data_IF_176369450333
#
_entry.id   IF_176369450333
#
_cell.length_a   1.000
_cell.length_b   1.000
_cell.length_c   1.000
_cell.angle_alpha   90.00
_cell.angle_beta   90.00
_cell.angle_gamma   90.00
#
_symmetry.space_group_name_H-M   'P 1'
#
loop_
_entity.id
_entity.type
_entity.pdbx_description
1 polymer ?
#
# COMPACT_ATOMS: atom_id res chain seq x y z
N UNK A 1 -19.49 -1.65 -24.65
CA UNK A 1 -18.57 -1.30 -25.41
C UNK A 1 -17.91 -2.15 -26.51
N UNK A 2 -17.88 -1.86 -28.02
CA UNK A 2 -17.52 -2.18 -28.77
C UNK A 2 -15.79 -2.68 -29.17
N UNK A 3 -15.08 -3.47 -29.01
CA UNK A 3 -14.29 -3.61 -28.86
C UNK A 3 -13.52 -3.75 -30.45
N UNK A 4 -12.66 -2.29 -30.46
CA UNK A 4 -12.20 -2.11 -32.19
C UNK A 4 -10.59 -2.29 -32.17
N UNK A 5 -10.70 -3.22 -32.65
CA UNK A 5 -8.95 -4.05 -32.92
C UNK A 5 -7.94 -3.32 -33.20
N UNK A 6 -6.95 -3.26 -32.42
CA UNK A 6 -5.62 -2.22 -33.11
C UNK A 6 -4.95 -2.80 -34.50
N UNK A 7 -5.18 -1.87 -35.57
CA UNK A 7 -4.72 -2.18 -36.76
C UNK A 7 -3.21 -2.42 -37.15
N UNK A 8 -2.70 -3.08 -35.70
CA UNK A 8 -0.81 -2.58 -35.29
C UNK A 8 -1.45 -4.11 -35.04
N UNK A 9 -0.63 -4.97 -35.53
CA UNK A 9 -0.11 -6.44 -34.87
C UNK A 9 0.59 -6.30 -33.77
N UNK A 10 0.51 -7.07 -32.07
CA UNK A 10 1.09 -6.98 -31.31
C UNK A 10 2.33 -7.52 -31.43
N UNK A 11 3.64 -7.32 -31.40
CA UNK A 11 4.96 -7.30 -31.67
C UNK A 11 5.62 -7.48 -30.39
N UNK A 12 6.56 -8.36 -30.02
CA UNK A 12 7.60 -8.47 -28.64
C UNK A 12 8.14 -7.43 -28.63
N UNK A 13 8.30 -6.74 -29.46
CA UNK A 13 9.06 -5.14 -29.43
C UNK A 13 7.81 -4.19 -28.86
N UNK A 14 6.94 -4.52 -28.78
CA UNK A 14 5.70 -3.79 -28.03
C UNK A 14 5.43 -3.97 -26.26
N UNK A 15 6.35 -4.96 -25.92
CA UNK A 15 5.97 -5.47 -24.61
C UNK A 15 7.17 -4.41 -23.69
N UNK A 16 6.55 -4.31 -22.53
CA UNK A 16 7.60 -3.68 -21.36
C UNK A 16 8.77 -4.21 -21.10
N UNK A 17 10.16 -2.89 -21.40
CA UNK A 17 11.28 -3.28 -21.49
C UNK A 17 11.71 -3.68 -19.86
N UNK A 18 11.13 -2.66 -19.06
CA UNK A 18 11.34 -2.47 -17.41
C UNK A 18 10.06 -2.15 -17.15
N UNK A 19 10.07 -2.61 -15.38
CA UNK A 19 8.92 -2.15 -14.53
C UNK A 19 8.43 -0.78 -14.12
N UNK A 20 9.61 0.25 -15.06
CA UNK A 20 8.62 1.49 -15.06
C UNK A 20 8.46 1.65 -16.02
N UNK A 21 8.48 1.33 -17.70
CA UNK A 21 7.89 1.14 -18.48
C UNK A 21 6.47 0.04 -18.30
N UNK A 22 6.50 -0.65 -17.59
CA UNK A 22 5.24 -1.59 -17.49
C UNK A 22 4.08 -1.00 -16.44
N UNK A 23 4.57 -0.10 -15.58
CA UNK A 23 3.39 0.75 -15.08
C UNK A 23 2.80 1.50 -16.25
N UNK A 24 3.37 2.70 -17.04
CA UNK A 24 2.97 3.09 -17.95
C UNK A 24 1.86 2.18 -19.08
N UNK A 25 2.33 1.30 -19.11
CA UNK A 25 1.69 -0.07 -19.63
C UNK A 25 0.45 -0.31 -19.47
N UNK A 26 0.63 -0.58 -17.86
CA UNK A 26 -0.78 -0.93 -17.13
C UNK A 26 -2.01 0.53 -17.36
N UNK A 27 -1.35 1.73 -17.45
CA UNK A 27 -2.94 2.37 -17.41
C UNK A 27 -3.18 2.83 -18.92
N UNK A 28 -2.48 1.85 -20.27
CA UNK A 28 -2.93 1.94 -21.45
C UNK A 28 -3.46 1.20 -21.78
N UNK A 29 -3.43 -0.72 -21.24
CA UNK A 29 -3.78 -1.85 -21.42
C UNK A 29 -5.37 -1.88 -20.58
N UNK A 30 -5.18 -1.54 -19.03
CA UNK A 30 -6.32 -1.94 -18.17
C UNK A 30 -6.58 -0.75 -17.24
N UNK A 31 -6.92 0.51 -17.34
CA UNK A 31 -7.08 1.58 -16.83
C UNK A 31 -8.30 0.85 -15.56
N UNK A 32 -9.13 0.48 -16.05
CA UNK A 32 -10.26 0.40 -15.05
C UNK A 32 -9.95 -0.48 -14.19
N UNK A 33 -9.00 -1.05 -14.12
CA UNK A 33 -8.47 -2.51 -12.57
C UNK A 33 -8.18 -1.53 -11.59
N UNK A 34 -7.25 -0.30 -11.60
CA UNK A 34 -7.12 0.74 -10.98
C UNK A 34 -8.11 1.08 -10.01
N UNK A 35 -9.48 1.38 -11.05
CA UNK A 35 -10.72 1.72 -10.30
C UNK A 35 -11.08 0.90 -9.45
N UNK A 36 -11.34 -0.31 -10.26
CA UNK A 36 -11.64 -1.80 -9.08
C UNK A 36 -10.71 -1.95 -7.87
N UNK A 37 -9.50 -1.86 -7.91
CA UNK A 37 -8.47 -1.95 -6.61
C UNK A 37 -8.82 -0.55 -6.02
N UNK A 38 -8.98 0.38 -6.33
CA UNK A 38 -9.84 2.04 -5.58
C UNK A 38 -10.78 1.66 -4.44
N UNK A 39 -12.06 0.98 -5.79
CA UNK A 39 -13.39 1.03 -5.10
C UNK A 39 -13.34 -0.23 -3.82
N UNK A 40 -12.51 -1.62 -4.00
CA UNK A 40 -12.32 -2.66 -3.04
C UNK A 40 -11.79 -1.84 -1.65
N UNK A 41 -10.39 -1.19 -2.08
CA UNK A 41 -9.91 -0.39 -1.02
C UNK A 41 -10.81 0.59 -0.49
N UNK A 42 -11.46 1.39 -1.28
CA UNK A 42 -12.63 2.27 -0.41
C UNK A 42 -14.04 1.32 0.43
N UNK A 43 -13.97 0.23 -0.07
CA UNK A 43 -14.91 -1.19 0.74
C UNK A 43 -14.41 -1.01 2.20
N UNK A 44 -13.35 -1.36 1.86
CA UNK A 44 -12.23 -1.74 3.16
C UNK A 44 -11.97 -0.58 4.23
N UNK A 45 -11.65 0.56 4.02
CA UNK A 45 -11.82 1.68 4.42
C UNK A 45 -12.85 2.22 5.12
N UNK A 46 -13.86 1.82 4.39
CA UNK A 46 -15.42 2.30 5.23
C UNK A 46 -15.13 2.36 6.70
N UNK A 47 -14.99 0.89 7.34
CA UNK A 47 -15.13 1.50 8.83
C UNK A 47 -14.48 2.24 9.60
N UNK A 48 -13.09 2.30 9.01
CA UNK A 48 -12.08 3.96 9.22
C UNK A 48 -13.08 4.95 8.88
N UNK A 49 -13.57 5.61 7.80
CA UNK A 49 -14.50 6.70 7.19
C UNK A 49 -15.65 7.03 8.23
N UNK A 50 -15.88 5.55 8.38
CA UNK A 50 -17.36 5.68 9.51
C UNK A 50 -16.78 6.39 10.90
N UNK A 51 -15.59 5.94 11.56
CA UNK A 51 -15.54 5.85 12.49
C UNK A 51 -14.86 8.16 12.71
N UNK A 52 -14.00 7.87 11.67
CA UNK A 52 -13.71 9.29 10.91
C UNK A 52 -14.84 10.20 11.57
N UNK A 53 -16.25 10.49 10.72
CA UNK A 53 -16.92 11.25 10.79
C UNK A 53 -17.95 11.27 12.16
N UNK A 54 -17.93 9.64 12.65
CA UNK A 54 -18.13 9.28 14.26
C UNK A 54 -17.52 10.34 15.32
N UNK A 55 -16.48 10.19 15.09
CA UNK A 55 -15.41 10.99 15.83
C UNK A 55 -15.65 12.63 16.02
N UNK A 56 -15.52 13.24 14.83
CA UNK A 56 -15.57 14.76 14.33
C UNK A 56 -17.60 14.91 14.80
N UNK A 57 -18.26 14.26 14.51
CA UNK A 57 -19.87 15.33 14.65
C UNK A 57 -20.51 14.68 15.42
N UNK A 58 -20.26 13.28 16.35
CA UNK A 58 -20.73 12.75 17.45
C UNK A 58 -19.91 13.46 18.46
N UNK A 59 -18.75 13.43 18.27
CA UNK A 59 -17.97 13.10 19.46
C UNK A 59 -17.13 14.61 19.79
N UNK A 60 -16.20 14.72 19.04
CA UNK A 60 -15.78 16.64 19.01
C UNK A 60 -16.47 17.35 19.11
N UNK A 61 -17.74 18.07 17.78
CA UNK A 61 -18.16 19.39 17.70
C UNK A 61 -19.40 19.41 18.84
N UNK A 62 -20.07 18.56 19.32
CA UNK A 62 -20.49 18.63 20.92
C UNK A 62 -19.29 19.27 21.09
N UNK A 63 -18.63 18.54 21.99
CA UNK A 63 -18.01 18.54 23.06
C UNK A 63 -17.21 20.30 23.07
N UNK A 64 -16.77 20.69 21.53
CA UNK A 64 -16.53 22.19 21.04
C UNK A 64 -17.31 23.03 21.45
N UNK A 65 -18.88 23.06 21.38
CA UNK A 65 -19.60 23.84 21.56
C UNK A 65 -20.40 24.07 22.91
N UNK A 66 -19.79 22.79 23.66
CA UNK A 66 -20.06 22.81 25.09
C UNK A 66 -19.20 22.99 26.32
N UNK A 67 -18.06 22.80 25.96
CA UNK A 67 -16.83 23.15 26.94
C UNK A 67 -16.08 23.89 26.63
N UNK A 68 -15.45 24.35 27.97
CA UNK A 68 -14.73 25.35 27.99
C UNK A 68 -13.42 25.14 27.38
N UNK A 69 -12.41 25.67 26.46
CA UNK A 69 -11.19 25.94 25.69
C UNK A 69 -10.08 24.65 26.26
N UNK A 70 -10.07 24.82 27.69
CA UNK A 70 -9.15 24.30 28.59
C UNK A 70 -9.00 22.60 28.66
N UNK A 71 -11.13 22.29 28.81
CA UNK A 71 -11.46 21.05 29.02
C UNK A 71 -11.42 20.64 27.88
N UNK A 72 -12.07 21.54 27.11
CA UNK A 72 -12.26 20.69 25.42
C UNK A 72 -10.78 20.20 25.23
N UNK A 73 -9.57 20.68 25.04
CA UNK A 73 -8.50 20.22 24.86
C UNK A 73 -8.11 18.50 25.44
N UNK A 74 -7.98 18.70 26.61
CA UNK A 74 -7.96 17.15 27.79
C UNK A 74 -8.99 16.53 27.24
N UNK A 75 -10.47 17.00 26.12
CA UNK A 75 -11.26 16.42 25.88
C UNK A 75 -11.15 15.57 24.48
N UNK A 76 -10.42 16.39 23.62
CA UNK A 76 -9.67 15.63 22.76
C UNK A 76 -8.89 15.09 22.73
N UNK A 77 -7.53 15.23 22.91
CA UNK A 77 -6.29 14.54 23.44
C UNK A 77 -6.71 13.36 24.13
N UNK A 78 -7.66 12.82 24.93
CA UNK A 78 -8.33 11.28 25.44
C UNK A 78 -8.85 10.85 24.50
N UNK A 79 -9.64 11.36 24.02
CA UNK A 79 -10.98 10.72 22.81
C UNK A 79 -9.95 10.25 21.69
N UNK A 80 -9.15 11.10 21.24
CA UNK A 80 -8.00 10.96 19.87
C UNK A 80 -7.60 9.66 20.38
N UNK A 81 -6.63 9.18 21.60
CA UNK A 81 -6.74 8.13 22.04
C UNK A 81 -7.46 6.75 21.67
N UNK A 82 -8.71 6.81 22.39
CA UNK A 82 -9.66 6.27 22.41
C UNK A 82 -9.81 5.70 20.85
N UNK A 83 -10.14 6.59 19.61
CA UNK A 83 -10.20 6.91 18.65
C UNK A 83 -9.11 5.91 17.80
N UNK A 84 -8.22 6.02 18.16
CA UNK A 84 -6.80 6.03 17.70
C UNK A 84 -6.81 4.14 17.66
N UNK A 85 -7.21 3.89 19.01
CA UNK A 85 -7.64 2.53 18.86
C UNK A 85 -8.95 1.45 18.51
N UNK A 86 -9.28 2.61 18.14
CA UNK A 86 -10.67 2.60 16.74
C UNK A 86 -10.23 2.15 15.47
N UNK A 87 -9.38 2.82 15.13
CA UNK A 87 -8.67 3.28 13.52
C UNK A 87 -7.79 1.89 13.54
N UNK A 88 -6.82 1.44 14.53
CA UNK A 88 -6.07 0.49 14.90
C UNK A 88 -7.09 -0.93 14.42
N UNK A 89 -8.09 -0.94 15.01
CA UNK A 89 -9.24 -1.93 14.72
C UNK A 89 -9.83 -1.82 13.41
N UNK A 90 -10.04 -0.83 12.71
CA UNK A 90 -10.90 -0.44 11.36
C UNK A 90 -9.43 -1.11 10.07
N UNK A 91 -8.01 -0.56 10.41
CA UNK A 91 -7.11 -0.99 9.63
C UNK A 91 -6.57 -2.59 9.52
N UNK A 92 -7.43 -3.05 10.30
CA UNK A 92 -7.21 -4.77 9.97
C UNK A 92 -8.30 -4.97 8.82
N UNK A 93 -9.13 -4.35 8.97
CA UNK A 93 -9.64 -4.92 7.31
C UNK A 93 -9.31 -4.25 5.82
N UNK A 94 -8.79 -2.83 6.49
CA UNK A 94 -7.61 -2.65 5.24
C UNK A 94 -6.54 -3.24 4.97
N UNK A 95 -5.69 -4.46 6.10
CA UNK A 95 -4.66 -5.10 5.82
C UNK A 95 -4.96 -6.93 5.39
N UNK A 96 -6.14 -7.05 5.44
CA UNK A 96 -7.01 -7.64 4.93
C UNK A 96 -7.35 -7.48 3.29
N UNK A 97 -7.85 -6.59 3.04
CA UNK A 97 -7.90 -6.15 1.40
C UNK A 97 -6.73 -6.34 0.82
N UNK A 98 -5.75 -5.81 1.41
CA UNK A 98 -4.33 -5.16 0.90
C UNK A 98 -3.80 -6.77 0.69
N UNK A 99 -3.96 -7.59 1.30
CA UNK A 99 -3.36 -9.17 1.36
C UNK A 99 -4.07 -9.78 0.33
N UNK A 100 -4.93 -9.42 -0.35
CA UNK A 100 -5.93 -9.85 -1.46
C UNK A 100 -5.70 -9.40 -2.54
N UNK A 101 -5.51 -7.77 -2.91
CA UNK A 101 -5.20 -6.99 -3.44
C UNK A 101 -3.58 -6.91 -4.19
N UNK A 102 -3.00 -7.69 -3.32
CA UNK A 102 -1.54 -7.72 -3.39
C UNK A 102 -1.17 -8.60 -4.40
N UNK A 103 -1.68 -9.83 -4.30
CA UNK A 103 -1.72 -11.01 -5.00
C UNK A 103 -2.12 -10.50 -6.79
N UNK A 104 -3.61 -9.81 -7.00
CA UNK A 104 -4.14 -8.99 -8.30
C UNK A 104 -2.65 -8.63 -9.06
N UNK A 105 -2.13 -7.70 -8.13
CA UNK A 105 -1.09 -6.40 -8.67
C UNK A 105 0.34 -7.70 -9.10
N UNK A 106 0.59 -8.41 -8.58
CA UNK A 106 1.57 -9.42 -8.76
C UNK A 106 1.09 -10.47 -9.72
N UNK A 107 -0.20 -10.30 -10.44
CA UNK A 107 -0.93 -11.45 -11.34
C UNK A 107 -0.49 -10.77 -12.47
N UNK A 108 -0.57 -9.12 -12.03
CA UNK A 108 -0.75 -8.24 -13.47
C UNK A 108 0.37 -8.05 -13.77
N UNK A 109 1.54 -7.51 -12.95
CA UNK A 109 2.96 -7.33 -12.92
C UNK A 109 3.51 -8.63 -13.85
N UNK A 110 3.13 -10.18 -13.71
CA UNK A 110 3.46 -11.48 -14.32
C UNK A 110 3.14 -11.65 -15.76
N UNK A 111 1.91 -10.53 -16.19
CA UNK A 111 1.42 -11.28 -17.36
C UNK A 111 0.02 -12.21 -17.55
N UNK A 112 -0.28 -12.43 -16.25
CA UNK A 112 -0.86 -13.74 -15.70
C UNK A 112 -2.38 -13.11 -16.03
N UNK A 113 -3.68 -13.85 -16.52
CA UNK A 113 -4.74 -13.86 -16.58
C UNK A 113 -5.27 -13.62 -15.00
N UNK A 114 -6.60 -12.10 -14.82
CA UNK A 114 -6.51 -11.93 -13.57
C UNK A 114 -8.08 -12.08 -13.89
N UNK A 115 -8.46 -13.58 -12.51
CA UNK A 115 -9.58 -13.18 -12.04
C UNK A 115 -10.29 -12.96 -10.81
N UNK A 116 -10.61 -11.04 -11.05
CA UNK A 116 -10.43 -10.76 -9.52
C UNK A 116 -10.67 -10.61 -8.49
N UNK A 117 -12.03 -11.65 -7.97
CA UNK A 117 -12.72 -12.09 -7.03
C UNK A 117 -11.78 -13.90 -6.70
N UNK A 118 -11.90 -14.13 -7.91
CA UNK A 118 -10.91 -15.43 -7.45
C UNK A 118 -9.67 -15.41 -7.08
N UNK A 119 -8.73 -14.53 -7.50
CA UNK A 119 -7.33 -13.71 -7.10
C UNK A 119 -7.30 -12.90 -6.11
N UNK A 120 -8.20 -12.25 -5.66
CA UNK A 120 -8.17 -11.80 -4.32
C UNK A 120 -8.69 -12.49 -3.21
N UNK A 121 -9.18 -13.33 -3.11
CA UNK A 121 -9.59 -14.52 -2.41
C UNK A 121 -8.59 -15.28 -2.31
N UNK A 122 -8.11 -16.07 -3.18
CA UNK A 122 -7.01 -16.94 -2.97
C UNK A 122 -5.80 -16.10 -2.16
N UNK A 123 -5.46 -14.72 -2.54
CA UNK A 123 -4.44 -13.84 -1.98
C UNK A 123 -4.66 -13.65 -0.38
N UNK A 124 -5.94 -13.43 -0.17
CA UNK A 124 -6.01 -12.78 1.07
C UNK A 124 -5.72 -14.47 1.91
N UNK A 125 -5.86 -15.78 1.69
CA UNK A 125 -5.48 -17.21 2.13
C UNK A 125 -4.61 -17.16 2.02
N UNK A 126 -3.76 -17.02 1.28
CA UNK A 126 -2.06 -16.96 1.35
C UNK A 126 -0.91 -16.05 1.92
N UNK A 127 -1.84 -15.01 1.98
CA UNK A 127 -0.69 -14.12 2.53
C UNK A 127 -1.44 -13.31 3.85
N UNK A 128 -2.75 -13.61 4.48
CA UNK A 128 -2.91 -13.28 5.65
C UNK A 128 -2.24 -12.76 6.79
N UNK A 129 -1.63 -14.29 6.74
CA UNK A 129 -0.63 -14.52 8.18
C UNK A 129 0.41 -13.18 8.35
N UNK A 130 1.04 -12.86 7.02
CA UNK A 130 2.53 -11.92 6.95
C UNK A 130 1.57 -10.30 6.94
N UNK A 131 0.34 -10.37 6.36
CA UNK A 131 -0.11 -9.44 6.25
C UNK A 131 -1.05 -8.32 8.05
N UNK A 132 -1.04 -9.66 9.20
CA UNK A 132 -1.91 -9.57 9.98
C UNK A 132 -0.59 -9.17 11.12
N UNK A 133 0.93 -9.90 10.75
CA UNK A 133 2.28 -9.10 11.19
C UNK A 133 2.31 -7.83 11.24
N UNK A 134 2.08 -7.15 10.18
CA UNK A 134 2.60 -5.81 9.45
C UNK A 134 1.25 -4.96 10.11
N UNK A 135 -0.18 -5.40 9.90
CA UNK A 135 -0.94 -4.80 10.87
C UNK A 135 -0.71 -4.52 12.08
N UNK A 136 -0.20 -5.80 12.70
CA UNK A 136 0.24 -5.01 14.29
C UNK A 136 0.99 -4.35 14.80
N UNK A 137 2.34 -4.78 13.98
CA UNK A 137 3.37 -3.32 13.78
C UNK A 137 3.04 -1.65 13.15
N UNK A 138 2.13 -2.11 12.51
CA UNK A 138 1.93 -0.32 11.73
C UNK A 138 0.89 -0.31 13.26
N UNK A 139 -0.20 -0.78 13.72
CA UNK A 139 -1.20 -0.36 14.92
C UNK A 139 -0.28 -0.12 16.04
N UNK A 140 0.40 -0.96 17.06
CA UNK A 140 0.82 -0.81 17.36
C UNK A 140 1.90 0.58 17.62
N UNK A 141 2.41 0.77 16.16
CA UNK A 141 3.12 1.76 16.24
C UNK A 141 2.71 3.13 16.07
N UNK A 142 1.73 3.27 15.25
CA UNK A 142 0.34 4.19 15.42
C UNK A 142 0.17 4.55 16.64
N UNK A 143 -0.57 4.04 17.29
CA UNK A 143 -0.92 3.87 19.12
C UNK A 143 -0.02 4.51 19.52
N UNK A 144 1.24 3.68 19.91
CA UNK A 144 2.32 4.36 20.66
C UNK A 144 2.64 5.69 20.57
N UNK A 145 2.65 6.36 19.34
CA UNK A 145 2.94 7.56 18.89
C UNK A 145 2.58 8.66 19.53
N UNK A 146 1.11 8.70 19.28
CA UNK A 146 -0.08 9.48 19.71
C UNK A 146 -0.31 8.74 21.53
N UNK A 147 0.02 8.02 22.39
CA UNK A 147 0.26 7.82 23.68
C UNK A 147 1.70 8.49 24.07
N UNK A 148 2.62 8.59 23.19
CA UNK A 148 3.79 8.95 24.31
C UNK A 148 3.64 10.95 23.52
N UNK A 149 3.15 11.17 22.85
CA UNK A 149 2.72 12.45 22.63
C UNK A 149 1.46 13.03 23.85
N UNK A 150 0.75 12.40 24.07
CA UNK A 150 -0.19 12.46 25.40
C UNK A 150 0.31 12.48 26.58
N UNK A 151 1.16 11.67 26.80
CA UNK A 151 1.88 11.50 27.98
C UNK A 151 3.29 11.95 28.24
N UNK A 152 4.03 12.38 27.72
CA UNK A 152 5.77 13.11 27.43
C UNK A 152 4.91 15.05 27.45
N UNK A 153 4.09 14.96 26.66
CA UNK A 153 3.70 16.45 26.20
C UNK A 153 4.65 17.08 26.05
N UNK A 154 5.90 17.42 25.54
CA UNK A 154 7.11 17.69 24.63
C UNK A 154 6.91 17.42 23.29
N UNK A 155 6.63 18.99 22.44
CA UNK A 155 6.95 19.21 21.40
C UNK A 155 8.19 18.19 20.52
N UNK A 156 9.56 17.98 21.25
CA UNK A 156 10.36 17.30 20.31
C UNK A 156 9.73 15.73 20.00
N UNK A 157 9.48 15.49 21.36
CA UNK A 157 8.70 13.62 21.45
C UNK A 157 7.57 13.49 20.02
N UNK A 158 7.11 14.83 19.92
CA UNK A 158 5.64 14.53 18.85
C UNK A 158 6.55 14.69 17.42
N UNK A 159 7.46 15.07 17.36
CA UNK A 159 8.21 14.84 15.83
C UNK A 159 8.72 13.99 15.44
N UNK A 160 9.95 12.99 16.23
CA UNK A 160 10.38 12.42 16.76
C UNK A 160 9.73 11.23 16.67
N UNK A 161 9.05 10.56 17.34
CA UNK A 161 7.62 9.33 17.03
C UNK A 161 7.05 9.29 15.54
N UNK A 162 6.41 10.57 15.16
CA UNK A 162 5.65 10.71 14.12
C UNK A 162 6.89 10.33 13.10
N UNK A 163 8.47 11.00 12.71
CA UNK A 163 9.11 10.64 11.84
C UNK A 163 9.80 9.57 11.87
N UNK A 164 9.67 8.66 13.45
CA UNK A 164 9.81 7.08 13.35
C UNK A 164 9.22 6.33 12.54
N UNK A 165 7.17 6.59 12.69
CA UNK A 165 6.42 6.17 12.13
C UNK A 165 6.86 5.99 10.72
N UNK A 166 6.45 7.14 10.21
CA UNK A 166 6.65 7.44 8.65
C UNK A 166 8.26 6.69 8.36
N UNK A 167 9.29 6.34 8.46
CA UNK A 167 10.04 5.79 8.35
C UNK A 167 9.94 4.05 8.63
N UNK A 168 9.27 4.08 9.61
CA UNK A 168 8.89 2.49 8.87
C UNK A 168 7.51 1.79 7.88
N UNK A 169 6.88 2.91 7.72
CA UNK A 169 6.27 2.55 6.76
C UNK A 169 6.32 1.93 5.35
N UNK A 170 7.90 2.23 4.91
CA UNK A 170 8.15 1.76 3.59
C UNK A 170 8.86 0.16 4.33
N UNK A 171 9.17 0.02 5.38
CA UNK A 171 9.73 -1.18 5.70
C UNK A 171 8.08 -2.30 5.90
N UNK A 172 7.31 -1.88 6.49
CA UNK A 172 5.92 -2.34 6.45
C UNK A 172 5.32 -2.62 5.14
N UNK A 173 5.28 -1.98 3.43
CA UNK A 173 4.97 -2.10 2.51
C UNK A 173 5.60 -2.86 1.45
N UNK A 174 7.40 -2.76 1.76
CA UNK A 174 8.47 -3.82 1.63
C UNK A 174 7.81 -5.56 1.94
N UNK A 175 7.72 -5.23 2.96
CA UNK A 175 7.32 -7.11 3.40
C UNK A 175 6.44 -7.32 3.21
N UNK A 176 4.96 -6.71 3.00
CA UNK A 176 4.17 -7.30 2.23
C UNK A 176 4.63 -7.15 1.29
N UNK A 177 5.23 -7.02 0.11
CA UNK A 177 5.40 -7.50 -1.18
C UNK A 177 5.98 -8.61 -0.82
N UNK A 178 7.11 -8.78 -0.29
CA UNK A 178 7.70 -10.00 -0.30
C UNK A 178 6.93 -11.15 0.08
N UNK A 179 6.40 -10.75 1.22
CA UNK A 179 5.88 -12.09 1.37
C UNK A 179 4.63 -12.85 0.33
N UNK A 180 4.35 -11.80 -0.65
CA UNK A 180 3.30 -12.33 -1.49
C UNK A 180 4.23 -13.72 -2.80
N UNK A 181 5.89 -13.34 -2.42
CA UNK A 181 6.85 -14.04 -3.36
C UNK A 181 7.74 -14.89 -2.71
N UNK A 182 7.68 -14.65 -1.25
CA UNK A 182 8.74 -15.70 -0.78
C UNK A 182 8.26 -15.61 0.67
N UNK A 183 8.11 -16.70 0.63
CA UNK A 183 7.48 -17.51 2.38
C UNK A 183 8.75 -17.63 2.95
N UNK A 184 9.20 -16.70 4.15
CA UNK A 184 10.20 -16.44 4.89
C UNK A 184 9.45 -16.35 6.30
N UNK A 185 10.23 -16.77 7.13
CA UNK A 185 9.67 -16.34 8.57
C UNK A 185 9.29 -15.33 9.05
N UNK A 186 8.05 -14.64 10.03
CA UNK A 186 8.57 -13.27 10.50
C UNK A 186 9.49 -12.34 10.57
N UNK A 187 10.15 -12.64 11.25
CA UNK A 187 11.21 -12.03 11.95
C UNK A 187 12.65 -12.02 10.39
N UNK A 188 12.62 -13.12 10.03
CA UNK A 188 13.45 -12.87 8.42
C UNK A 188 13.02 -11.97 7.67
N UNK A 189 11.51 -11.98 7.46
CA UNK A 189 10.82 -11.10 6.32
C UNK A 189 11.06 -9.75 6.95
N UNK A 190 11.24 -9.23 8.27
CA UNK A 190 11.59 -7.55 8.66
C UNK A 190 12.83 -7.90 8.33
N UNK A 191 13.41 -8.50 8.68
CA UNK A 191 14.78 -7.86 8.34
C UNK A 191 15.49 -7.55 6.70
N UNK A 192 14.74 -8.75 6.45
CA UNK A 192 15.01 -8.62 4.46
C UNK A 192 14.08 -7.38 3.98
N UNK A 193 12.73 -6.90 4.68
CA UNK A 193 12.05 -5.56 4.20
C UNK A 193 12.91 -4.63 4.48
N UNK A 194 13.53 -4.35 5.98
CA UNK A 194 14.82 -3.56 6.36
C UNK A 194 15.52 -3.33 5.31
N UNK A 195 16.53 -4.49 5.25
CA UNK A 195 17.70 -4.99 3.92
C UNK A 195 17.20 -4.14 2.80
N UNK A 196 15.95 -4.83 1.80
CA UNK A 196 15.82 -4.40 0.76
C UNK A 196 15.25 -2.88 0.61
N UNK A 197 14.81 -2.35 1.68
CA UNK A 197 15.09 -0.86 1.70
C UNK A 197 16.27 -0.10 1.97
N UNK A 198 17.20 -0.41 1.86
CA UNK A 198 18.30 0.13 2.10
C UNK A 198 19.44 -0.02 0.82
N UNK A 199 18.86 -0.91 -0.33
CA UNK A 199 19.77 -1.50 -1.28
C UNK A 199 19.35 -0.41 -2.35
N UNK A 200 18.00 0.79 -2.09
CA UNK A 200 18.06 1.95 -3.28
C UNK A 200 17.21 2.97 -2.28
N UNK A 201 18.13 3.61 -1.34
CA UNK A 201 17.63 4.36 -0.40
C UNK A 201 17.13 5.50 -0.93
N UNK A 202 17.25 6.17 -2.11
CA UNK A 202 16.51 7.38 -2.75
C UNK A 202 15.56 7.24 -3.46
N UNK A 203 15.49 5.93 -3.89
CA UNK A 203 13.65 5.37 -4.62
C UNK A 203 13.16 5.15 -3.70
N UNK A 204 13.72 4.39 -2.51
CA UNK A 204 12.58 4.28 -1.26
C UNK A 204 12.75 5.64 -0.56
N UNK A 205 13.09 6.80 -0.58
CA UNK A 205 12.78 8.03 0.04
C UNK A 205 12.04 8.45 -0.38
N UNK A 206 11.91 8.61 -1.85
CA UNK A 206 10.67 9.04 -2.89
C UNK A 206 9.54 8.53 -2.65
N UNK A 207 9.42 7.42 -2.31
CA UNK A 207 7.55 6.92 -1.81
C UNK A 207 7.65 6.86 -0.54
N UNK A 208 8.36 7.72 0.15
CA UNK A 208 7.97 8.41 1.64
C UNK A 208 6.97 9.69 1.35
N UNK A 209 7.12 10.17 0.14
CA UNK A 209 6.70 11.46 -0.16
C UNK A 209 4.76 11.39 -0.12
N UNK A 210 4.52 10.22 -0.51
CA UNK A 210 3.17 9.83 -0.12
C UNK A 210 2.77 9.94 1.37
N UNK A 211 2.95 9.33 2.04
CA UNK A 211 2.83 9.13 3.42
C UNK A 211 2.91 10.67 4.29
N UNK A 212 3.59 10.61 3.60
CA UNK A 212 4.26 12.49 3.86
C UNK A 212 3.03 13.82 3.56
N UNK A 213 2.68 13.30 2.41
CA UNK A 213 1.54 14.03 1.62
C UNK A 213 0.01 13.53 2.62
N UNK A 214 0.15 12.81 3.13
CA UNK A 214 -1.25 12.27 4.01
C UNK A 214 -0.98 12.84 4.84
N UNK A 215 0.01 13.12 5.43
CA UNK A 215 0.09 13.91 7.11
C UNK A 215 -0.29 15.28 6.56
N UNK A 216 0.38 16.05 5.47
CA UNK A 216 -0.21 16.94 5.47
C UNK A 216 -2.08 17.12 5.28
N UNK A 217 -2.74 16.38 5.31
CA UNK A 217 -4.03 16.39 5.10
C UNK A 217 -4.68 17.18 6.55
N UNK A 218 -3.94 17.27 7.24
CA UNK A 218 -4.38 17.41 8.85
C UNK A 218 -4.36 19.06 8.30
N UNK A 219 -3.67 19.85 7.33
CA UNK A 219 -4.00 21.68 7.29
C UNK A 219 -5.21 21.63 6.61
N UNK A 220 -6.21 20.78 6.21
CA UNK A 220 -7.55 20.67 5.96
C UNK A 220 -8.57 21.34 7.10
N UNK A 221 -8.59 22.16 7.35
CA UNK A 221 -9.47 22.36 8.44
C UNK A 221 -11.02 22.20 8.64
N UNK A 222 -11.68 21.83 7.36
CA UNK A 222 -12.59 21.84 6.82
C UNK A 222 -13.19 20.14 6.56
N UNK A 223 -13.61 19.55 7.57
CA UNK A 223 -13.77 18.12 7.81
C UNK A 223 -14.26 17.21 6.61
N UNK A 224 -15.32 18.14 6.12
CA UNK A 224 -15.93 17.05 4.78
C UNK A 224 -15.12 17.33 3.80
N UNK A 225 -14.36 18.63 3.79
CA UNK A 225 -13.61 18.66 2.15
C UNK A 225 -12.02 17.44 2.86
N UNK A 226 -11.84 17.72 4.05
CA UNK A 226 -11.00 16.46 4.62
C UNK A 226 -11.63 15.25 4.32
N UNK A 227 -13.01 14.94 4.49
CA UNK A 227 -13.23 13.31 4.08
C UNK A 227 -13.55 13.07 2.59
N UNK A 228 -14.14 14.09 1.93
CA UNK A 228 -13.81 13.44 0.49
C UNK A 228 -12.46 13.65 -0.42
N UNK A 229 -11.55 14.64 0.37
CA UNK A 229 -9.80 14.31 0.09
C UNK A 229 -9.36 13.13 0.36
N UNK A 230 -9.93 12.48 1.14
CA UNK A 230 -9.21 11.41 2.43
C UNK A 230 -9.95 9.94 0.83
N UNK A 231 -11.34 9.94 0.38
CA UNK A 231 -12.37 9.34 -0.65
C UNK A 231 -11.31 9.05 -1.30
N UNK A 232 -10.88 10.09 -2.43
CA UNK A 232 -10.03 10.45 -3.27
C UNK A 232 -9.12 9.82 -3.58
N UNK A 233 -8.15 10.04 -2.53
CA UNK A 233 -7.01 9.23 -2.05
C UNK A 233 -6.97 8.07 -2.35
N UNK A 234 -7.92 7.12 -1.36
CA UNK A 234 -8.62 5.66 -1.20
C UNK A 234 -8.37 5.53 -2.41
N UNK A 235 -9.61 6.14 -3.10
CA UNK A 235 -10.21 5.37 -4.63
C UNK A 235 -8.86 5.65 -5.58
N UNK A 236 -8.46 6.83 -5.76
CA UNK A 236 -7.30 6.76 -7.00
C UNK A 236 -5.90 7.03 -6.70
N UNK A 237 -5.58 7.73 -5.73
CA UNK A 237 -4.33 7.53 -5.58
C UNK A 237 -3.08 6.67 -4.63
N UNK A 238 -3.75 5.93 -3.85
CA UNK A 238 -3.71 4.92 -3.42
C UNK A 238 -3.47 3.33 -3.98
N UNK A 239 -4.36 3.10 -5.11
CA UNK A 239 -4.06 2.20 -6.21
C UNK A 239 -2.89 2.77 -6.89
N UNK A 240 -2.93 3.36 -7.79
CA UNK A 240 -1.34 3.92 -8.32
C UNK A 240 -0.32 3.76 -7.38
N UNK A 241 -0.15 4.45 -5.99
CA UNK A 241 0.86 4.21 -5.33
C UNK A 241 0.92 3.04 -5.09
N UNK A 242 -0.08 1.94 -4.63
CA UNK A 242 0.71 0.81 -4.79
C UNK A 242 0.91 -0.34 -6.21
N UNK A 243 0.61 -0.18 -7.34
CA UNK A 243 1.03 -0.54 -7.76
C UNK A 243 2.39 -0.19 -8.17
N UNK A 244 2.83 1.18 -8.16
CA UNK A 244 3.76 1.63 -8.59
C UNK A 244 5.01 1.15 -7.61
N UNK A 245 4.56 0.98 -6.73
CA UNK A 245 5.37 0.06 -4.95
C UNK A 245 5.62 -0.85 -5.23
N UNK A 246 4.69 -1.62 -6.02
CA UNK A 246 4.89 -3.05 -6.30
C UNK A 246 5.91 -3.21 -7.31
N UNK A 247 5.61 -2.88 -8.48
CA UNK A 247 6.50 -2.64 -9.42
C UNK A 247 8.00 -2.20 -9.14
N UNK A 248 8.64 -1.08 -8.23
CA UNK A 248 9.36 -1.48 -7.76
C UNK A 248 10.19 -2.08 -6.99
N UNK A 249 9.67 -2.56 -6.06
CA UNK A 249 9.90 -3.84 -5.48
C UNK A 249 10.16 -5.11 -6.66
N UNK A 250 9.23 -5.16 -7.28
CA UNK A 250 9.88 -6.46 -8.14
C UNK A 250 11.16 -6.25 -8.95
N UNK A 251 11.20 -4.73 -9.35
CA UNK A 251 12.74 -4.17 -9.88
C UNK A 251 13.73 -4.66 -9.01
N UNK A 252 13.62 -4.42 -7.69
CA UNK A 252 14.24 -4.45 -6.66
C UNK A 252 15.16 -5.98 -6.57
N UNK A 253 13.79 -6.97 -6.13
CA UNK A 253 13.95 -8.43 -6.56
C UNK A 253 14.69 -8.82 -7.48
N UNK A 254 14.24 -8.74 -8.63
CA UNK A 254 14.76 -8.98 -10.16
C UNK A 254 16.03 -8.48 -10.14
N UNK A 255 16.71 -7.67 -9.71
CA UNK A 255 18.16 -7.22 -9.87
C UNK A 255 19.09 -7.98 -8.42
N UNK A 256 18.13 -8.58 -7.38
CA UNK A 256 19.06 -8.85 -6.02
C UNK A 256 19.14 -9.98 -5.19
N UNK A 257 17.89 -10.36 -6.00
CA UNK A 257 17.73 -11.90 -5.87
C UNK A 257 17.00 -12.79 -6.72
N UNK A 258 15.98 -12.59 -7.59
CA UNK A 258 15.81 -13.64 -8.90
C UNK A 258 16.58 -14.08 -9.97
N UNK A 259 17.55 -12.87 -9.96
CA UNK A 259 18.45 -13.62 -11.28
C UNK A 259 19.41 -14.64 -10.67
N UNK A 260 19.97 -14.63 -9.37
CA UNK A 260 20.32 -15.74 -8.43
C UNK A 260 19.71 -17.26 -8.31
N UNK A 261 19.01 -16.69 -7.44
CA UNK A 261 18.00 -17.62 -6.95
C UNK A 261 16.72 -18.29 -7.43
N UNK A 262 16.20 -17.05 -7.82
CA UNK A 262 14.53 -17.69 -8.57
C UNK A 262 14.66 -17.43 -10.26
N UNK A 263 15.03 -17.45 -11.24
CA UNK A 263 15.74 -17.18 -12.36
C UNK A 263 14.10 -17.41 -13.32
N UNK A 264 13.44 -17.86 -12.79
CA UNK A 264 12.16 -18.51 -13.09
C UNK A 264 11.08 -17.29 -12.44
N UNK A 265 11.35 -16.27 -11.69
CA UNK A 265 10.85 -15.26 -11.77
C UNK A 265 11.27 -13.86 -12.33
N UNK A 266 12.49 -14.09 -12.79
CA UNK A 266 13.95 -13.02 -12.96
C UNK A 266 13.12 -12.90 -14.20
N UNK A 267 12.79 -10.85 -14.18
CA UNK A 267 11.57 -10.40 -15.32
C UNK A 267 10.50 -10.59 -15.62
N UNK A 268 9.78 -11.58 -15.03
CA UNK A 268 8.31 -12.53 -15.29
C UNK A 268 7.63 -11.20 -15.59
N UNK A 269 7.17 -11.27 -16.67
CA UNK A 269 6.07 -10.06 -17.62
C UNK A 269 6.60 -9.04 -18.20
N UNK A 270 7.61 -9.38 -18.59
CA UNK A 270 8.82 -7.98 -19.16
C UNK A 270 9.13 -8.96 -20.56
N UNK A 271 9.30 -8.02 -21.09
CA UNK A 271 10.13 -8.20 -22.70
C UNK A 271 11.29 -9.61 -22.94
N UNK A 272 11.97 -9.28 -21.94
CA UNK A 272 12.97 -10.32 -22.25
C UNK A 272 12.68 -11.88 -21.70
N UNK A 273 11.75 -11.97 -20.76
CA UNK A 273 11.08 -13.67 -20.40
C UNK A 273 10.46 -14.30 -21.98
N UNK A 274 9.79 -13.42 -22.61
CA UNK A 274 9.25 -13.91 -23.99
C UNK A 274 10.72 -13.83 -24.87
N UNK A 275 11.39 -13.00 -25.41
CA UNK A 275 13.03 -13.72 -25.79
C UNK A 275 13.46 -14.90 -25.22
N UNK A 276 13.78 -15.25 -24.22
CA UNK A 276 14.19 -16.40 -23.86
C UNK A 276 13.46 -17.57 -24.16
N UNK A 277 12.51 -17.45 -23.86
CA UNK A 277 11.46 -18.65 -24.52
C UNK A 277 11.04 -19.09 -25.69
N UNK A 278 11.43 -17.85 -26.92
CA UNK A 278 11.26 -18.16 -28.33
C UNK A 278 12.55 -18.81 -28.54
N UNK A 279 13.75 -18.23 -27.63
CA UNK A 279 15.11 -18.68 -28.01
C UNK A 279 15.11 -20.42 -28.01
N UNK A 280 14.76 -20.94 -26.68
CA UNK A 280 14.38 -22.34 -26.36
C UNK A 280 13.85 -23.12 -27.22
N UNK A 281 12.72 -22.75 -27.38
CA UNK A 281 11.68 -23.31 -28.45
C UNK A 281 12.20 -23.09 -30.09
N UNK A 282 13.63 -22.53 -30.24
CA UNK A 282 13.90 -22.94 -31.56
C UNK A 282 14.67 -23.51 -31.54
N UNK A 283 15.94 -23.93 -30.32
CA UNK A 283 16.68 -24.57 -30.19
C UNK A 283 16.42 -26.18 -30.14
N UNK A 284 15.26 -26.46 -29.59
CA UNK A 284 15.17 -27.27 -29.00
C UNK A 284 13.81 -28.32 -30.27
N UNK A 285 14.25 -27.70 -31.50
CA UNK A 285 13.26 -27.80 -33.07
C UNK A 285 14.39 -28.11 -33.76
#
# INVERSE_FOLDING_TARGET
MKFKPSKKEFLVADLPVNRKAQFFDFFKTRPMLFLEIGLLLLLFFSPFLVAFIFKYYVVLLPAYNSLSETEYISFYLTNSLVFDFVYCLCFLFVFIGLSGIGRIIRQWAWGNGIYFWHDFIKGVKQNIKAYLLFWLLFSVFYFVSDLLVLTMGNFFTKYIFAGISLLLFPVLIMGMCLSLIYSDRPLKLLINSFSYCLKRPFYTFLFLLFPYGVLCLNLIDQIMVLFLVVVILILIIFPLYMVAWHLYCLSLFDDFTNKEYYPNLYKKGLREEYIKENEETISNK
#
